data_IF_285734637211
#
_entry.id   IF_285734637211
#
_cell.length_a   1.000
_cell.length_b   1.000
_cell.length_c   1.000
_cell.angle_alpha   90.00
_cell.angle_beta   90.00
_cell.angle_gamma   90.00
#
_symmetry.space_group_name_H-M   'P 1'
#
loop_
_entity.id
_entity.type
_entity.pdbx_description
1 polymer ?
#
# COMPACT_ATOMS: atom_id res chain seq x y z
N UNK A 1 37.83 17.34 -30.97
CA UNK A 1 37.79 16.70 -30.45
C UNK A 1 36.47 16.16 -29.48
N UNK A 2 35.36 16.09 -30.30
CA UNK A 2 34.01 15.70 -29.35
C UNK A 2 34.48 15.08 -28.27
N UNK A 3 34.43 15.22 -27.04
CA UNK A 3 33.86 14.09 -25.81
C UNK A 3 32.54 14.24 -26.43
N UNK A 4 31.76 12.91 -26.29
CA UNK A 4 30.95 12.44 -25.93
C UNK A 4 30.28 12.36 -24.94
N UNK A 5 29.33 12.53 -24.01
CA UNK A 5 28.73 12.51 -22.81
C UNK A 5 28.29 10.79 -23.01
N UNK A 6 28.58 10.03 -22.14
CA UNK A 6 28.50 8.70 -21.33
C UNK A 6 27.30 9.08 -20.16
N UNK A 7 25.99 9.39 -20.73
CA UNK A 7 25.18 9.73 -19.37
C UNK A 7 24.48 7.86 -19.13
N UNK A 8 25.38 7.17 -18.24
CA UNK A 8 25.13 6.01 -17.30
C UNK A 8 23.68 5.92 -18.06
N UNK A 9 22.81 5.06 -18.91
CA UNK A 9 21.33 4.77 -18.37
C UNK A 9 21.31 3.79 -17.26
N UNK A 10 21.40 4.30 -16.04
CA UNK A 10 20.44 3.02 -15.41
C UNK A 10 19.40 2.02 -16.23
N UNK A 11 19.62 0.60 -16.22
CA UNK A 11 18.81 -0.44 -16.94
C UNK A 11 17.67 -0.16 -15.79
N UNK A 12 16.47 0.19 -15.92
CA UNK A 12 15.29 0.09 -15.50
C UNK A 12 14.62 -0.93 -15.42
N UNK A 13 14.62 -1.46 -13.56
CA UNK A 13 14.29 -2.47 -13.19
C UNK A 13 12.95 -2.89 -14.28
N UNK A 14 12.02 -4.35 -14.26
CA UNK A 14 11.17 -4.87 -14.73
C UNK A 14 10.09 -3.82 -14.16
N UNK A 15 9.77 -3.66 -12.53
CA UNK A 15 8.66 -2.81 -12.24
C UNK A 15 8.73 -1.60 -12.58
N UNK A 16 9.70 -0.51 -13.12
CA UNK A 16 10.05 0.63 -13.91
C UNK A 16 9.50 0.46 -15.14
N UNK A 17 9.85 -0.59 -15.75
CA UNK A 17 9.19 -0.72 -17.18
C UNK A 17 7.74 -0.45 -17.14
N UNK A 18 7.18 -1.44 -16.05
CA UNK A 18 5.62 -1.65 -15.91
C UNK A 18 4.61 -0.52 -15.25
N UNK A 19 5.27 0.32 -14.44
CA UNK A 19 5.04 1.40 -14.16
C UNK A 19 4.96 2.27 -15.40
N UNK A 20 6.10 2.86 -15.78
CA UNK A 20 6.29 3.47 -17.00
C UNK A 20 5.10 3.05 -18.06
N UNK A 21 4.76 1.86 -18.50
CA UNK A 21 3.84 0.93 -19.47
C UNK A 21 2.55 1.15 -19.35
N UNK A 22 1.77 1.62 -17.38
CA UNK A 22 0.95 1.64 -17.33
C UNK A 22 0.30 3.36 -16.42
N UNK A 23 1.65 4.14 -17.19
CA UNK A 23 1.53 5.27 -16.22
C UNK A 23 0.21 6.24 -15.54
N UNK A 24 -1.05 5.89 -16.85
CA UNK A 24 -2.39 6.40 -16.72
C UNK A 24 -2.94 5.85 -15.79
N UNK A 25 -2.80 4.58 -15.53
CA UNK A 25 -3.46 3.26 -14.68
C UNK A 25 -2.87 4.03 -12.90
N UNK A 26 -1.76 3.84 -12.62
CA UNK A 26 -0.73 4.20 -11.83
C UNK A 26 -1.10 5.78 -11.57
N UNK A 27 -1.46 6.42 -12.13
CA UNK A 27 -1.33 8.42 -11.90
C UNK A 27 -2.80 8.09 -11.47
N UNK A 28 -3.75 7.86 -12.40
CA UNK A 28 -5.27 7.24 -11.51
C UNK A 28 -5.25 6.81 -9.99
N UNK A 29 -4.50 5.75 -10.08
CA UNK A 29 -4.36 5.07 -8.36
C UNK A 29 -3.73 5.90 -7.87
N UNK A 30 -2.43 6.65 -7.31
CA UNK A 30 -1.66 7.33 -6.53
C UNK A 30 -2.34 9.06 -6.20
N UNK A 31 -3.20 9.49 -7.71
CA UNK A 31 -3.85 10.54 -7.56
C UNK A 31 -5.16 10.30 -7.76
N UNK A 32 -5.85 9.95 -7.12
CA UNK A 32 -7.42 10.09 -7.02
C UNK A 32 -7.90 11.21 -6.23
N UNK A 33 -9.15 11.48 -6.70
CA UNK A 33 -9.85 12.81 -6.14
C UNK A 33 -9.90 12.66 -4.64
N UNK A 34 -10.22 11.51 -3.93
CA UNK A 34 -10.11 11.61 -2.43
C UNK A 34 -8.70 12.04 -2.24
N UNK A 35 -7.74 11.22 -2.19
CA UNK A 35 -6.69 11.49 -1.94
C UNK A 35 -6.05 12.91 -2.43
N UNK A 36 -6.21 13.63 -3.48
CA UNK A 36 -5.94 15.10 -3.94
C UNK A 36 -7.24 15.96 -3.06
N UNK A 37 -8.10 15.58 -2.15
CA UNK A 37 -9.06 16.23 -1.55
C UNK A 37 -8.35 16.28 -0.08
N UNK A 38 -7.53 15.02 0.31
CA UNK A 38 -7.21 15.05 1.66
C UNK A 38 -5.85 16.11 1.71
N UNK A 39 -5.24 15.92 0.76
CA UNK A 39 -3.58 17.38 0.63
C UNK A 39 -4.20 18.24 0.22
N UNK A 40 -5.75 18.55 -0.05
CA UNK A 40 -5.98 20.04 0.59
C UNK A 40 -6.93 20.71 1.10
N UNK A 41 -7.21 19.39 1.99
CA UNK A 41 -8.25 19.56 3.36
C UNK A 41 -9.51 19.94 3.22
N UNK A 42 -9.82 19.70 2.21
CA UNK A 42 -11.10 19.57 1.06
C UNK A 42 -12.17 18.27 1.43
N UNK A 43 -11.49 16.62 1.98
CA UNK A 43 -12.10 15.91 2.15
C UNK A 43 -13.57 16.26 3.30
N UNK A 44 -14.42 15.72 2.53
CA UNK A 44 -15.88 15.96 3.15
C UNK A 44 -15.62 14.81 4.43
N UNK A 45 -16.40 14.88 5.56
CA UNK A 45 -16.34 13.78 6.89
C UNK A 45 -17.21 12.84 6.55
N UNK A 46 -18.02 12.89 5.53
CA UNK A 46 -18.40 11.70 4.97
C UNK A 46 -17.77 10.55 3.81
N UNK A 47 -16.99 11.18 3.25
CA UNK A 47 -15.85 10.59 2.37
C UNK A 47 -14.97 9.68 3.06
N UNK A 48 -14.63 10.14 4.69
CA UNK A 48 -13.33 9.62 5.42
C UNK A 48 -13.83 8.87 6.03
N UNK A 49 -14.94 9.36 6.75
CA UNK A 49 -15.68 8.05 7.50
C UNK A 49 -15.84 6.69 6.61
N UNK A 50 -16.54 7.05 5.25
CA UNK A 50 -16.85 5.48 4.33
C UNK A 50 -15.29 4.87 4.05
N UNK A 51 -14.49 5.89 3.86
CA UNK A 51 -12.87 5.26 3.46
C UNK A 51 -12.22 4.55 5.03
N UNK A 52 -12.31 5.05 6.04
CA UNK A 52 -11.89 4.39 7.79
C UNK A 52 -12.60 3.36 7.81
N UNK A 53 -14.27 3.46 7.27
CA UNK A 53 -14.69 1.89 7.37
C UNK A 53 -14.65 0.76 6.56
N UNK A 54 -14.21 1.27 5.20
CA UNK A 54 -14.18 0.20 4.03
C UNK A 54 -12.78 0.03 4.37
N UNK A 55 -11.70 0.42 4.12
CA UNK A 55 -10.51 0.23 4.74
C UNK A 55 -10.02 -0.49 5.60
N UNK A 56 -10.81 -0.45 6.84
CA UNK A 56 -10.72 -1.73 8.18
C UNK A 56 -10.97 -3.19 7.56
N UNK A 57 -12.06 -2.75 6.51
CA UNK A 57 -12.48 -4.20 6.14
C UNK A 57 -10.87 -4.87 5.11
N UNK A 58 -10.81 -3.91 4.39
CA UNK A 58 -9.63 -4.44 3.24
C UNK A 58 -8.34 -4.73 3.82
N UNK A 59 -7.89 -3.91 5.29
CA UNK A 59 -6.82 -4.21 6.05
C UNK A 59 -7.06 -5.49 6.58
N UNK A 60 -8.01 -5.62 7.26
CA UNK A 60 -8.27 -7.27 8.01
C UNK A 60 -8.57 -8.56 6.34
N UNK A 61 -8.84 -8.37 5.50
CA UNK A 61 -8.95 -9.08 4.70
C UNK A 61 -6.90 -9.22 4.09
N UNK A 62 -6.45 -8.33 4.17
CA UNK A 62 -5.00 -8.24 3.64
C UNK A 62 -4.17 -8.94 4.63
N UNK A 63 -4.33 -9.20 5.85
CA UNK A 63 -3.53 -9.80 6.70
C UNK A 63 -3.13 -11.10 6.20
N UNK A 64 -4.49 -11.93 6.08
CA UNK A 64 -3.97 -12.69 5.81
C UNK A 64 -3.47 -13.29 4.28
N UNK A 65 -3.64 -12.12 3.53
CA UNK A 65 -2.87 -12.43 2.17
C UNK A 65 -1.62 -11.85 2.44
N UNK A 66 -1.08 -11.67 3.28
CA UNK A 66 0.20 -11.11 3.22
C UNK A 66 0.88 -12.37 4.12
N UNK A 67 0.22 -12.69 5.07
CA UNK A 67 0.27 -14.17 5.78
C UNK A 67 0.86 -15.51 4.64
N UNK A 68 0.25 -15.15 3.74
CA UNK A 68 0.24 -16.23 2.35
C UNK A 68 1.68 -15.82 1.83
N UNK A 69 1.51 -14.52 1.20
CA UNK A 69 3.07 -14.61 0.77
C UNK A 69 4.42 -14.60 1.91
N UNK A 70 4.06 -15.08 3.21
CA UNK A 70 5.04 -14.77 3.98
C UNK A 70 5.41 -16.85 3.91
N UNK A 71 4.26 -17.39 3.95
CA UNK A 71 4.58 -18.77 3.58
C UNK A 71 4.95 -19.40 2.59
N UNK A 72 4.64 -18.59 1.19
CA UNK A 72 5.19 -18.81 0.26
C UNK A 72 6.92 -18.33 0.16
N UNK A 73 7.19 -17.48 0.31
CA UNK A 73 8.78 -17.08 1.12
C UNK A 73 9.58 -18.05 1.26
N UNK A 74 8.87 -18.24 2.26
CA UNK A 74 9.60 -19.42 3.28
C UNK A 74 9.51 -20.74 2.51
N UNK A 75 9.21 -21.15 1.09
CA UNK A 75 9.73 -22.18 0.69
C UNK A 75 9.97 -22.10 -0.55
N UNK A 76 10.53 -20.73 -0.98
CA UNK A 76 11.42 -20.59 -2.32
C UNK A 76 12.48 -20.15 -1.74
N UNK A 77 12.88 -19.24 -0.34
CA UNK A 77 14.30 -18.50 -0.17
C UNK A 77 15.17 -19.39 0.92
N UNK A 78 16.01 -20.02 0.25
CA UNK A 78 17.30 -20.55 1.10
C UNK A 78 18.13 -19.57 1.55
N UNK A 79 18.45 -18.61 1.03
CA UNK A 79 19.54 -17.42 1.32
C UNK A 79 19.05 -15.65 1.15
N UNK A 80 17.81 -15.55 1.30
CA UNK A 80 17.39 -13.93 1.24
C UNK A 80 16.32 -13.31 2.72
N UNK A 81 17.37 -12.18 2.77
CA UNK A 81 16.05 -11.41 3.99
C UNK A 81 14.81 -11.01 3.65
N UNK A 82 14.05 -11.53 2.77
CA UNK A 82 12.71 -11.28 1.78
C UNK A 82 11.89 -11.87 3.13
N UNK A 83 11.99 -13.05 4.29
CA UNK A 83 11.43 -13.49 5.00
C UNK A 83 10.94 -12.41 5.91
N UNK A 84 11.82 -11.95 6.37
CA UNK A 84 12.47 -10.82 7.76
C UNK A 84 11.44 -9.59 7.26
N UNK A 85 11.28 -9.30 6.18
CA UNK A 85 11.05 -8.14 5.72
C UNK A 85 8.88 -8.36 5.61
N UNK A 86 8.57 -9.58 5.21
CA UNK A 86 7.30 -9.90 4.87
C UNK A 86 6.72 -9.99 6.09
N UNK A 87 7.57 -10.78 6.84
CA UNK A 87 7.33 -10.53 8.57
C UNK A 87 7.09 -9.67 9.85
N UNK A 88 7.86 -8.71 9.28
CA UNK A 88 8.03 -6.94 9.84
C UNK A 88 6.87 -6.39 9.38
N UNK A 89 6.17 -6.78 8.21
CA UNK A 89 4.99 -6.11 7.30
C UNK A 89 3.78 -6.69 7.98
N UNK A 90 3.74 -8.28 8.58
CA UNK A 90 2.74 -8.93 9.12
C UNK A 90 2.67 -8.32 10.13
N UNK A 91 3.77 -8.35 11.05
CA UNK A 91 3.71 -7.48 12.61
C UNK A 91 2.92 -6.10 12.22
N UNK A 92 3.41 -5.30 11.39
CA UNK A 92 2.79 -3.81 11.56
C UNK A 92 1.16 -3.70 11.33
N UNK A 93 0.73 -4.64 10.56
CA UNK A 93 -0.78 -4.48 10.38
C UNK A 93 -1.49 -4.95 11.95
N UNK A 94 -0.43 -5.64 12.34
CA UNK A 94 -1.42 -5.50 14.13
C UNK A 94 -1.82 -4.15 14.91
N UNK A 95 -1.10 -3.34 14.42
CA UNK A 95 -0.63 -2.30 14.49
C UNK A 95 -1.70 -0.87 14.27
N UNK A 96 -1.97 -1.07 12.81
CA UNK A 96 -2.44 -0.27 12.38
C UNK A 96 -4.20 -1.15 12.45
N UNK A 97 -4.41 -2.33 12.40
CA UNK A 97 -6.00 -2.73 12.86
C UNK A 97 -6.22 -1.57 14.27
N UNK A 98 -5.40 -1.81 15.22
CA UNK A 98 -5.65 -1.07 16.14
C UNK A 98 -5.80 0.47 15.90
N UNK A 99 -5.42 0.82 15.45
CA UNK A 99 -5.10 2.47 15.03
C UNK A 99 -6.77 2.65 14.75
N UNK A 100 -7.23 1.49 13.40
CA UNK A 100 -8.30 1.77 12.45
C UNK A 100 -9.63 1.60 13.92
N UNK A 101 -9.20 1.02 14.92
CA UNK A 101 -10.34 0.48 15.82
C UNK A 101 -10.03 2.17 16.47
N UNK A 102 -8.76 2.59 17.24
CA UNK A 102 -9.01 3.98 17.63
C UNK A 102 -9.78 5.25 16.74
N UNK A 103 -9.79 5.35 15.65
CA UNK A 103 -10.39 6.10 14.98
C UNK A 103 -11.48 6.14 14.77
N UNK A 104 -12.07 4.41 14.68
CA UNK A 104 -13.48 4.51 14.74
C UNK A 104 -14.27 4.93 15.17
N UNK A 105 -13.81 4.64 16.90
CA UNK A 105 -14.02 4.59 17.81
C UNK A 105 -14.15 6.49 17.99
N UNK A 106 -13.13 7.39 17.64
CA UNK A 106 -13.28 8.51 17.55
C UNK A 106 -14.21 8.99 17.06
N UNK A 107 -14.28 8.78 15.69
CA UNK A 107 -15.29 9.39 15.08
C UNK A 107 -16.23 8.82 14.59
N UNK A 108 -17.14 7.89 15.56
CA UNK A 108 -17.91 7.16 15.64
C UNK A 108 -18.63 6.17 14.42
N UNK A 109 -17.84 5.70 14.01
CA UNK A 109 -18.10 4.80 12.72
C UNK A 109 -17.97 3.45 13.05
N UNK A 110 -19.21 3.05 12.94
CA UNK A 110 -19.52 1.58 13.63
C UNK A 110 -18.51 0.31 12.65
N UNK A 111 -17.58 -0.14 13.23
CA UNK A 111 -16.52 -0.96 12.54
C UNK A 111 -17.57 -3.04 12.37
N UNK A 112 -18.46 -2.59 13.11
CA UNK A 112 -19.65 -3.94 12.95
C UNK A 112 -20.57 -3.85 11.84
N UNK A 113 -21.11 -4.55 10.98
CA UNK A 113 -22.45 -4.70 10.52
C UNK A 113 -22.27 -4.23 9.41
N UNK A 114 -20.51 -3.53 8.99
CA UNK A 114 -20.22 -2.56 7.67
C UNK A 114 -21.24 -3.43 6.59
N UNK A 115 -21.72 -1.96 5.49
CA UNK A 115 -22.30 -2.25 4.85
C UNK A 115 -21.13 -2.94 3.65
N UNK A 116 -20.16 -3.57 3.14
CA UNK A 116 -19.17 -3.51 2.17
C UNK A 116 -19.58 -3.23 0.89
N UNK A 117 -18.69 -2.25 0.22
CA UNK A 117 -18.72 -2.09 -1.24
C UNK A 117 -18.47 -3.24 -1.99
N UNK A 118 -19.14 -3.47 -2.94
CA UNK A 118 -18.56 -4.05 -4.41
C UNK A 118 -17.26 -4.02 -4.72
N UNK A 119 -16.61 -3.14 -4.87
CA UNK A 119 -15.36 -2.59 -4.92
C UNK A 119 -14.34 -3.34 -3.94
N UNK A 120 -14.75 -3.12 -2.98
CA UNK A 120 -14.34 -3.93 -1.95
C UNK A 120 -13.92 -5.38 -1.87
N UNK A 121 -15.76 -5.75 -2.01
CA UNK A 121 -15.49 -6.96 -1.88
C UNK A 121 -15.21 -7.70 -3.44
N UNK A 122 -14.81 -7.29 -4.34
CA UNK A 122 -14.07 -7.70 -5.75
C UNK A 122 -12.47 -7.64 -5.15
N UNK A 123 -12.48 -6.58 -4.76
CA UNK A 123 -10.88 -6.66 -3.97
C UNK A 123 -10.45 -7.40 -3.48
N UNK A 124 -10.84 -8.10 -2.00
CA UNK A 124 -10.54 -8.89 -0.88
C UNK A 124 -10.57 -10.76 -2.14
N UNK A 125 -11.78 -10.35 -3.06
CA UNK A 125 -11.81 -11.89 -3.63
C UNK A 125 -10.40 -11.73 -4.24
N UNK A 126 -10.02 -10.84 -5.42
CA UNK A 126 -9.55 -10.99 -6.23
C UNK A 126 -7.79 -11.47 -4.79
N UNK A 127 -7.43 -10.51 -3.59
CA UNK A 127 -6.61 -11.12 -2.89
C UNK A 127 -6.70 -12.59 -2.53
N UNK A 128 -7.94 -13.30 -2.10
CA UNK A 128 -8.15 -14.91 -2.06
C UNK A 128 -7.36 -15.67 -3.18
N UNK A 129 -7.84 -14.80 -3.96
CA UNK A 129 -7.40 -15.45 -5.48
C UNK A 129 -6.10 -16.03 -6.03
N UNK A 130 -5.48 -13.98 -5.04
CA UNK A 130 -3.82 -14.49 -5.19
C UNK A 130 -3.12 -15.33 -3.82
N UNK A 131 -3.71 -15.60 -2.98
CA UNK A 131 -3.47 -16.93 -1.98
C UNK A 131 -3.25 -18.28 -2.21
N UNK A 132 -3.78 -18.48 -3.88
CA UNK A 132 -3.94 -19.98 -4.14
C UNK A 132 -2.02 -20.91 -4.18
N UNK A 133 -2.10 -21.82 -3.81
CA UNK A 133 -0.95 -22.49 -4.00
C UNK A 133 -1.12 -22.65 -5.14
N UNK A 134 -1.46 -22.62 -6.64
CA UNK A 134 -0.92 -22.69 -7.55
C UNK A 134 -0.45 -20.94 -7.99
N UNK A 135 -0.29 -20.11 -7.11
CA UNK A 135 0.01 -19.06 -7.54
C UNK A 135 1.36 -18.58 -7.32
N UNK A 136 2.46 -18.59 -8.47
CA UNK A 136 3.86 -18.15 -7.91
C UNK A 136 4.16 -16.91 -7.03
N UNK A 137 5.54 -17.57 -6.55
CA UNK A 137 5.62 -16.10 -4.80
C UNK A 137 5.96 -14.80 -5.93
N UNK A 138 7.09 -14.78 -7.12
CA UNK A 138 6.80 -13.67 -7.99
C UNK A 138 5.68 -12.89 -8.23
N UNK A 139 4.47 -13.48 -8.31
CA UNK A 139 3.31 -12.51 -8.45
C UNK A 139 2.78 -12.09 -7.54
N UNK A 140 2.68 -12.86 -6.33
CA UNK A 140 2.32 -12.56 -4.98
C UNK A 140 2.90 -11.47 -4.78
N UNK A 141 4.42 -11.53 -4.86
CA UNK A 141 5.15 -10.19 -4.22
C UNK A 141 4.94 -9.05 -5.17
N UNK A 142 4.71 -9.18 -6.32
CA UNK A 142 4.66 -8.38 -7.18
C UNK A 142 3.42 -7.70 -6.42
N UNK A 143 1.83 -7.96 -6.22
CA UNK A 143 0.83 -7.55 -6.14
C UNK A 143 1.15 -7.06 -4.73
N UNK A 144 2.02 -7.52 -3.65
CA UNK A 144 1.78 -7.15 -2.48
C UNK A 144 2.83 -5.59 -2.30
N UNK A 145 3.65 -5.46 -3.21
CA UNK A 145 4.49 -4.54 -3.95
C UNK A 145 3.80 -3.51 -4.24
N UNK A 146 2.76 -3.57 -4.91
CA UNK A 146 2.05 -2.61 -6.25
C UNK A 146 0.87 -2.03 -4.87
N UNK A 147 0.31 -2.62 -4.23
CA UNK A 147 -0.42 -2.44 -2.94
C UNK A 147 0.17 -1.58 -2.10
N UNK A 148 1.34 -1.61 -1.45
CA UNK A 148 2.05 -0.68 -0.69
C UNK A 148 2.45 0.69 -1.58
N UNK A 149 3.24 0.06 -2.52
CA UNK A 149 3.24 1.36 -3.46
C UNK A 149 2.34 2.39 -3.63
N UNK A 150 1.24 2.17 -3.77
CA UNK A 150 0.20 2.94 -4.08
C UNK A 150 -0.27 3.84 -2.85
N UNK A 151 -0.08 2.89 -1.83
CA UNK A 151 -1.10 4.01 -0.55
C UNK A 151 0.95 4.95 -0.07
N UNK A 152 1.77 4.34 -0.54
CA UNK A 152 2.84 5.21 0.13
C UNK A 152 3.27 6.49 -1.02
N UNK A 153 2.85 6.35 -2.08
CA UNK A 153 2.73 7.23 -3.46
C UNK A 153 1.60 8.52 -3.13
N UNK A 154 0.90 7.08 -2.82
CA UNK A 154 -0.53 8.76 -2.91
C UNK A 154 -0.52 9.42 -1.37
N UNK A 155 -0.05 8.95 -0.04
CA UNK A 155 -0.21 9.56 0.85
C UNK A 155 1.15 10.40 1.04
N UNK A 156 2.73 10.01 0.21
CA UNK A 156 3.62 11.39 0.21
C UNK A 156 3.21 12.27 -0.81
N UNK A 157 2.37 12.71 -1.18
CA UNK A 157 2.28 13.49 -2.26
C UNK A 157 0.87 14.58 -0.85
N UNK A 158 0.42 13.94 0.17
CA UNK A 158 -0.21 14.46 0.90
C UNK A 158 1.00 14.92 1.99
N UNK A 159 2.14 14.84 2.48
CA UNK A 159 2.85 15.02 3.21
C UNK A 159 3.79 16.08 2.35
N UNK A 160 4.14 15.97 1.02
CA UNK A 160 4.45 17.58 0.47
C UNK A 160 4.45 19.14 1.17
N UNK A 161 5.16 20.01 1.17
CA UNK A 161 5.07 21.45 1.14
C UNK A 161 3.82 22.17 0.90
N UNK A 162 2.88 22.45 0.99
CA UNK A 162 1.62 23.09 0.07
C UNK A 162 0.25 22.57 0.96
N UNK A 163 0.37 21.65 1.82
CA UNK A 163 -0.42 20.92 2.06
C UNK A 163 -1.18 22.15 3.81
N UNK A 164 -2.61 21.84 3.29
CA UNK A 164 -3.59 22.64 3.94
C UNK A 164 -4.43 22.08 5.18
N UNK A 165 -4.09 20.58 5.93
CA UNK A 165 -4.72 19.70 6.73
C UNK A 165 -4.47 20.31 7.59
N UNK A 166 -5.36 21.28 8.70
CA UNK A 166 -5.00 21.14 10.42
C UNK A 166 -5.12 20.05 11.31
N UNK A 167 -5.97 19.20 10.55
CA UNK A 167 -6.92 17.70 11.51
C UNK A 167 -5.95 16.77 11.59
N UNK A 168 -5.90 16.30 10.34
CA UNK A 168 -5.31 14.76 10.07
C UNK A 168 -4.23 14.16 10.55
N UNK A 169 -3.66 13.87 11.46
CA UNK A 169 -3.21 13.79 12.57
C UNK A 169 -2.73 12.06 12.23
N UNK A 170 -3.92 11.70 12.11
CA UNK A 170 -5.09 10.00 11.58
C UNK A 170 -3.64 9.64 10.14
N UNK A 171 -3.46 10.47 9.08
CA UNK A 171 -2.47 10.32 8.03
C UNK A 171 -1.27 10.54 8.29
N UNK A 172 -0.32 10.80 9.09
CA UNK A 172 0.59 10.51 9.92
C UNK A 172 0.90 9.05 10.20
N UNK A 173 0.12 8.38 10.48
CA UNK A 173 0.37 7.05 11.03
C UNK A 173 0.67 6.08 10.02
N UNK A 174 -0.44 6.88 8.68
CA UNK A 174 -0.09 5.64 7.84
C UNK A 174 1.08 6.05 6.90
N UNK A 175 1.34 7.30 7.20
CA UNK A 175 2.71 8.03 6.11
C UNK A 175 4.08 8.57 6.68
N UNK A 176 4.39 8.05 8.16
CA UNK A 176 5.38 8.93 8.97
C UNK A 176 5.61 7.51 9.61
N UNK A 177 7.07 7.09 9.46
CA UNK A 177 8.11 6.37 9.73
C UNK A 177 7.47 5.73 11.54
N UNK A 178 6.92 4.86 11.99
CA UNK A 178 7.14 3.86 13.05
C UNK A 178 8.01 2.83 12.75
N UNK A 179 7.90 2.35 11.20
CA UNK A 179 9.04 1.46 10.45
C UNK A 179 10.33 1.95 9.79
N UNK A 180 11.26 1.38 9.77
CA UNK A 180 12.56 2.07 8.68
C UNK A 180 11.42 1.99 7.18
N UNK A 181 12.64 2.70 6.37
CA UNK A 181 12.13 3.08 4.74
C UNK A 181 11.93 2.00 4.41
N UNK A 182 10.40 2.32 3.37
CA UNK A 182 10.14 1.32 2.58
C UNK A 182 10.41 -0.33 2.44
N UNK A 183 10.17 -1.11 3.14
CA UNK A 183 10.89 -2.16 3.58
C UNK A 183 11.21 -3.24 2.15
N UNK A 184 10.54 -2.66 1.01
CA UNK A 184 11.17 -3.61 -0.26
C UNK A 184 11.29 -2.00 -1.09
N UNK A 185 12.13 -1.83 -1.52
CA UNK A 185 12.55 -0.93 -2.86
C UNK A 185 12.84 -1.83 -3.60
N UNK A 186 12.54 -1.23 -4.99
CA UNK A 186 12.43 -2.37 -6.32
C UNK A 186 14.26 -2.74 -6.53
N UNK A 187 15.30 -2.50 -5.80
CA UNK A 187 16.66 -2.91 -5.17
C UNK A 187 16.54 -4.36 -4.66
N UNK A 188 15.64 -4.86 -3.84
CA UNK A 188 15.57 -5.68 -2.70
C UNK A 188 15.02 -7.16 -3.40
N UNK A 189 14.36 -6.90 -4.41
CA UNK A 189 14.34 -8.12 -5.53
C UNK A 189 14.73 -8.29 -6.59
N UNK A 190 15.95 -8.11 -7.02
CA UNK A 190 17.10 -8.04 -8.17
C UNK A 190 18.71 -7.83 -7.83
#
# INVERSE_FOLDING_TARGET
>A
MEEKVKGGAEKDGMIDRWVKKHTLLYTGATRHPFILNIREGTTDFSSFKTWLGQDYVFVREFVPFVASVLIKVSKVSDNGNDMEVILGGVAFLNDEIAWFKQEASKWAVPLTNLIVHNTNKNYCRFLESIMSTEVDYAVASTVLWAIEAVYQESFAHCLEDGNQTPQLNALRTVSTPLLPKPLITPRDFF
#
